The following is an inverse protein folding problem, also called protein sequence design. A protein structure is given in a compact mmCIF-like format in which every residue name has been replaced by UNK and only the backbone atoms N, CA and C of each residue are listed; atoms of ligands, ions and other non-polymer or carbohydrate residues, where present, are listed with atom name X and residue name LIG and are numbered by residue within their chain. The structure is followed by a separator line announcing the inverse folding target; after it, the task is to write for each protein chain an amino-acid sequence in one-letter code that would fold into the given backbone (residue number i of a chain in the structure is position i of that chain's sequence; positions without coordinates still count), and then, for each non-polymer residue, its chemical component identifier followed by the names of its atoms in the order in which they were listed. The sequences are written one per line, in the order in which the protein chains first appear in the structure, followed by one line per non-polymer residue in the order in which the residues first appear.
data_IF_242136857908
#
_entry.id   IF_242136857908
#
_cell.length_a   1.000
_cell.length_b   1.000
_cell.length_c   1.000
_cell.angle_alpha   90.00
_cell.angle_beta   90.00
_cell.angle_gamma   90.00
#
_symmetry.space_group_name_H-M   'P 1'
#
loop_
_entity.id
_entity.type
_entity.pdbx_description
1 polymer ?
#
# COMPACT_ATOMS: atom_id res chain seq x y z
N UNK A 1 2.27 -18.06 13.05
CA UNK A 1 1.94 -19.02 11.80
C UNK A 1 1.07 -18.68 11.71
N UNK A 2 0.34 -18.57 11.06
CA UNK A 2 -1.66 -18.46 11.21
C UNK A 2 -2.56 -19.24 9.77
N UNK A 3 -3.47 -19.83 10.15
CA UNK A 3 -3.68 -20.59 8.96
C UNK A 3 -4.81 -19.47 8.24
N UNK A 4 -4.63 -19.49 6.85
CA UNK A 4 -5.04 -18.54 5.89
C UNK A 4 -6.63 -18.53 5.85
N UNK A 5 -7.55 -19.67 5.98
CA UNK A 5 -8.68 -20.06 5.70
C UNK A 5 -9.80 -19.93 6.85
N UNK A 6 -8.88 -20.28 8.06
CA UNK A 6 -9.92 -19.71 9.25
C UNK A 6 -9.07 -18.81 10.10
N UNK A 7 -7.93 -18.17 10.12
CA UNK A 7 -7.43 -16.81 10.43
C UNK A 7 -6.84 -17.95 12.16
N UNK A 8 -6.83 -18.99 12.79
CA UNK A 8 -6.68 -19.33 14.08
C UNK A 8 -4.88 -19.21 14.04
N UNK A 9 -4.34 -19.36 14.83
CA UNK A 9 -3.07 -19.57 15.10
C UNK A 9 -2.27 -21.05 14.95
N UNK A 10 -1.47 -21.53 13.84
CA UNK A 10 -1.59 -22.73 13.79
C UNK A 10 0.21 -23.34 15.07
N UNK A 11 0.99 -22.40 14.68
CA UNK A 11 2.28 -22.30 15.62
C UNK A 11 2.59 -20.91 16.28
N UNK A 12 3.45 -21.16 17.18
CA UNK A 12 4.34 -19.81 17.85
C UNK A 12 5.50 -20.69 17.40
N UNK A 13 6.60 -19.70 16.49
CA UNK A 13 7.48 -19.96 16.46
C UNK A 13 8.81 -19.54 17.91
N UNK A 14 9.72 -20.22 18.15
CA UNK A 14 10.73 -19.49 19.60
C UNK A 14 11.40 -18.06 18.75
N UNK A 15 11.05 -17.87 17.80
CA UNK A 15 12.16 -16.95 17.23
C UNK A 15 11.26 -16.53 16.14
N UNK A 16 12.30 -15.30 14.82
CA UNK A 16 12.05 -14.62 13.85
C UNK A 16 13.08 -15.16 12.39
N UNK A 17 14.33 -16.28 13.02
CA UNK A 17 15.23 -16.63 12.27
C UNK A 17 14.71 -17.28 10.89
N UNK A 18 15.16 -17.49 9.65
CA UNK A 18 14.92 -17.96 8.50
C UNK A 18 14.86 -19.71 8.56
N UNK A 19 16.11 -20.11 9.77
CA UNK A 19 16.17 -21.63 9.62
C UNK A 19 15.36 -22.05 10.45
N UNK A 20 14.95 -21.27 11.27
CA UNK A 20 13.58 -21.94 12.07
C UNK A 20 12.72 -22.40 11.22
N UNK A 21 12.23 -21.00 10.69
CA UNK A 21 10.74 -21.26 9.52
C UNK A 21 11.45 -22.07 8.50
N UNK A 22 12.47 -22.28 7.90
CA UNK A 22 12.52 -23.56 6.99
C UNK A 22 12.15 -25.02 8.01
N UNK A 23 13.23 -24.81 8.87
CA UNK A 23 13.03 -26.12 9.60
C UNK A 23 11.13 -26.78 10.04
N UNK A 24 10.22 -25.55 10.52
CA UNK A 24 9.33 -25.81 10.76
C UNK A 24 8.25 -26.42 9.20
N UNK A 25 8.33 -24.83 7.96
CA UNK A 25 7.41 -25.78 6.88
C UNK A 25 8.39 -27.14 6.59
N UNK A 26 9.63 -27.17 6.37
CA UNK A 26 9.74 -29.20 6.31
C UNK A 26 9.11 -30.25 6.70
N UNK A 27 8.53 -29.58 8.06
CA UNK A 27 7.86 -31.09 8.98
C UNK A 27 6.19 -30.89 8.34
N UNK A 28 6.06 -29.91 7.24
CA UNK A 28 3.95 -29.93 6.99
C UNK A 28 4.67 -29.83 5.08
N UNK A 29 4.65 -30.64 4.99
CA UNK A 29 4.90 -30.89 3.27
C UNK A 29 3.28 -30.44 2.44
N UNK A 30 2.51 -30.42 3.35
CA UNK A 30 1.33 -30.48 2.63
C UNK A 30 0.93 -29.01 2.27
N UNK A 31 1.73 -28.02 2.58
CA UNK A 31 1.28 -26.81 3.04
C UNK A 31 2.24 -26.29 1.44
N UNK A 32 0.78 -25.93 0.40
CA UNK A 32 0.67 -24.65 -0.64
C UNK A 32 1.27 -24.21 -0.49
N UNK A 33 0.66 -22.92 -0.27
CA UNK A 33 0.42 -21.55 -0.23
C UNK A 33 0.83 -20.93 1.08
N UNK A 34 1.74 -20.03 0.76
CA UNK A 34 2.47 -19.27 2.20
C UNK A 34 2.05 -17.85 2.13
N UNK A 35 0.99 -17.10 2.58
CA UNK A 35 1.62 -15.37 2.59
C UNK A 35 2.63 -15.14 3.54
N UNK A 36 3.44 -13.97 3.03
CA UNK A 36 4.36 -13.32 3.71
C UNK A 36 4.57 -12.03 3.37
N UNK A 37 4.96 -11.06 4.66
CA UNK A 37 5.93 -9.84 4.36
C UNK A 37 7.07 -9.61 3.32
N UNK A 38 7.09 -8.46 2.95
CA UNK A 38 8.21 -8.34 2.41
C UNK A 38 9.85 -8.33 2.10
N UNK A 39 10.00 -9.39 3.60
CA UNK A 39 11.01 -9.90 4.43
C UNK A 39 12.27 -10.67 3.50
N UNK A 40 12.87 -10.33 2.24
CA UNK A 40 13.93 -11.34 2.02
C UNK A 40 14.17 -12.72 2.43
N UNK A 41 14.50 -12.61 3.71
CA UNK A 41 14.80 -13.70 4.86
C UNK A 41 13.82 -15.20 4.67
N UNK A 42 13.02 -14.38 4.68
CA UNK A 42 11.77 -15.27 4.65
C UNK A 42 11.31 -15.96 3.09
N UNK A 43 11.75 -15.08 2.47
CA UNK A 43 11.72 -15.83 1.10
C UNK A 43 12.33 -17.19 0.40
N UNK A 44 13.65 -16.39 0.92
CA UNK A 44 14.47 -17.65 1.04
C UNK A 44 14.68 -18.98 1.40
N UNK A 45 13.72 -18.83 2.66
CA UNK A 45 13.36 -19.78 4.04
C UNK A 45 12.64 -20.54 3.25
N UNK A 46 11.53 -20.13 2.67
CA UNK A 46 10.06 -21.00 2.03
C UNK A 46 10.98 -21.45 0.78
N UNK A 47 11.27 -21.26 0.15
CA UNK A 47 11.98 -21.38 -0.69
C UNK A 47 13.09 -22.89 -1.00
N UNK A 48 14.32 -22.82 -0.31
CA UNK A 48 14.72 -23.40 0.23
C UNK A 48 14.31 -24.64 1.13
N UNK A 49 12.79 -24.36 2.05
CA UNK A 49 11.94 -25.83 2.58
C UNK A 49 11.12 -26.62 1.68
N UNK A 50 10.45 -25.69 0.62
CA UNK A 50 9.89 -26.93 -0.43
C UNK A 50 9.62 -25.13 -1.41
N UNK A 51 10.57 -25.61 -2.73
CA UNK A 51 10.18 -25.27 -4.56
C UNK A 51 8.89 -24.76 -4.97
N UNK A 52 8.07 -26.05 -4.47
CA UNK A 52 6.79 -26.11 -5.02
C UNK A 52 5.82 -25.25 -4.15
N UNK A 53 6.16 -24.44 -3.20
CA UNK A 53 5.24 -23.66 -2.35
C UNK A 53 4.75 -22.73 -3.00
N UNK A 54 3.94 -21.69 -3.20
CA UNK A 54 3.07 -21.01 -3.70
C UNK A 54 3.36 -19.21 -2.86
N UNK A 55 4.35 -18.35 -3.32
CA UNK A 55 4.92 -17.38 -2.10
C UNK A 55 3.71 -16.35 -2.19
N UNK A 56 2.84 -15.38 -1.59
CA UNK A 56 2.21 -15.04 -1.98
C UNK A 56 2.85 -13.94 -0.83
N UNK A 57 2.62 -12.74 -1.84
CA UNK A 57 3.12 -11.21 -0.95
C UNK A 57 2.07 -10.59 -0.36
N UNK A 58 2.02 -10.59 0.95
CA UNK A 58 0.73 -9.64 1.60
C UNK A 58 0.39 -8.41 1.44
N UNK A 59 -0.56 -7.92 0.58
CA UNK A 59 -1.28 -7.40 0.17
C UNK A 59 -1.41 -5.96 0.92
N UNK A 60 -1.46 -5.53 2.53
CA UNK A 60 -1.45 -4.94 3.28
C UNK A 60 0.08 -4.52 3.53
N UNK A 61 0.94 -5.02 3.79
CA UNK A 61 2.51 -4.70 3.31
C UNK A 61 2.63 -4.13 2.24
N UNK A 62 2.19 -4.83 0.96
CA UNK A 62 2.55 -3.82 -0.14
C UNK A 62 1.95 -2.52 -0.15
N UNK A 63 0.72 -2.54 -0.04
CA UNK A 63 0.11 -1.42 0.13
C UNK A 63 1.03 -0.34 1.01
N UNK A 64 1.29 -0.56 1.97
CA UNK A 64 2.39 0.47 3.21
C UNK A 64 3.59 0.68 2.03
N UNK A 65 4.15 -0.17 1.57
CA UNK A 65 5.67 0.14 0.91
C UNK A 65 5.29 1.16 -0.10
N UNK A 66 4.53 0.57 -0.99
CA UNK A 66 4.04 1.63 -1.84
C UNK A 66 3.92 2.83 -1.24
N UNK A 67 3.06 3.33 -0.30
CA UNK A 67 2.49 4.25 0.50
C UNK A 67 4.20 5.36 0.58
N UNK A 68 5.17 4.64 1.49
CA UNK A 68 6.17 5.00 2.18
C UNK A 68 7.43 5.38 1.40
N UNK A 69 7.14 4.90 0.01
CA UNK A 69 8.07 5.24 -1.52
C UNK A 69 7.43 6.84 -1.64
N UNK A 70 5.79 6.57 -1.77
CA UNK A 70 4.87 7.95 -2.60
C UNK A 70 5.72 8.90 -1.63
N UNK A 71 5.56 9.04 -0.51
CA UNK A 71 5.81 9.88 0.35
C UNK A 71 7.15 10.27 0.57
N UNK A 72 8.04 9.59 0.25
CA UNK A 72 9.53 9.88 0.13
C UNK A 72 9.70 10.54 -1.05
N UNK A 73 9.17 10.56 -2.44
CA UNK A 73 9.03 10.41 -3.59
C UNK A 73 8.54 12.12 -3.22
N UNK A 74 7.22 12.33 -2.82
CA UNK A 74 6.66 13.60 -2.82
C UNK A 74 7.36 14.73 -1.91
N UNK A 75 8.13 14.21 -0.46
CA UNK A 75 8.59 15.21 0.19
C UNK A 75 9.92 15.58 -0.46
N UNK A 76 10.62 14.93 -1.56
CA UNK A 76 11.74 15.81 -2.48
C UNK A 76 11.16 17.01 -3.67
N UNK A 77 9.75 16.35 -3.95
CA UNK A 77 9.29 16.86 -5.23
C UNK A 77 8.11 18.74 -4.83
N UNK A 78 8.03 18.31 -3.56
CA UNK A 78 6.85 19.45 -2.94
C UNK A 78 7.91 20.06 -2.06
N UNK A 79 7.76 21.70 -2.26
CA UNK A 79 8.69 22.45 -1.11
C UNK A 79 7.79 23.07 0.35
N UNK A 80 8.91 22.44 1.29
CA UNK A 80 8.73 22.40 3.00
C UNK A 80 7.96 23.70 3.08
N UNK A 81 8.21 24.56 2.13
CA UNK A 81 7.25 25.69 2.78
C UNK A 81 6.45 26.48 1.22
N UNK A 82 5.50 26.60 1.40
CA UNK A 82 4.36 27.29 0.46
C UNK A 82 4.54 28.69 0.66
N UNK A 83 5.03 29.16 0.19
CA UNK A 83 4.68 31.20 0.08
C UNK A 83 3.57 31.29 -0.81
N UNK A 84 2.53 31.74 -0.18
CA UNK A 84 0.87 32.21 -0.63
C UNK A 84 1.16 33.70 -0.89
N UNK A 85 1.74 33.86 -2.48
CA UNK A 85 1.92 35.06 -2.93
C UNK A 85 0.19 35.71 -3.59
N UNK A 86 0.00 36.64 -2.34
CA UNK A 86 -1.09 37.30 -2.68
C UNK A 86 -1.77 37.56 -4.01
N UNK A 87 -2.67 37.29 -4.40
CA UNK A 87 -3.10 37.30 -6.10
C UNK A 87 -3.45 38.64 -5.87
N UNK A 88 -2.65 39.35 -7.27
CA UNK A 88 -2.60 40.70 -7.78
C UNK A 88 -4.34 41.15 -7.58
N UNK A 89 -4.93 41.82 -6.46
CA UNK A 89 -6.59 42.49 -6.44
C UNK A 89 -6.94 42.94 -7.82
N UNK A 90 -6.18 43.10 -9.29
CA UNK A 90 -6.61 43.02 -10.04
C UNK A 90 -7.72 42.40 -10.95
N UNK A 91 -9.16 42.74 -10.54
CA UNK A 91 -10.06 41.81 -11.27
C UNK A 91 -10.01 41.30 -12.64
N UNK A 92 -9.60 40.09 -13.20
CA UNK A 92 -8.84 39.69 -14.12
C UNK A 92 -10.39 39.80 -15.30
N UNK A 93 -10.26 40.77 -16.18
CA UNK A 93 -11.25 41.44 -16.61
C UNK A 93 -11.95 39.84 -17.36
N UNK A 94 -11.54 38.86 -17.85
CA UNK A 94 -11.85 37.89 -18.58
C UNK A 94 -11.11 36.48 -17.73
N UNK A 95 -12.08 35.76 -16.52
CA UNK A 95 -11.11 34.35 -16.39
C UNK A 95 -11.12 33.65 -17.22
N UNK A 96 -9.93 32.89 -17.10
CA UNK A 96 -9.44 31.82 -18.29
C UNK A 96 -10.51 30.60 -18.31
N UNK A 97 -10.72 30.27 -19.36
CA UNK A 97 -12.28 29.14 -19.14
C UNK A 97 -11.76 28.21 -18.24
N UNK A 98 -13.46 27.41 -17.18
CA UNK A 98 -12.82 26.44 -16.34
C UNK A 98 -12.21 25.13 -17.15
N UNK A 99 -11.00 24.67 -16.41
CA UNK A 99 -10.34 23.35 -16.77
C UNK A 99 -11.94 22.05 -16.45
N UNK A 100 -11.95 21.35 -17.36
CA UNK A 100 -12.94 20.13 -17.48
C UNK A 100 -12.87 19.60 -15.74
N UNK A 101 -12.10 20.13 -15.18
CA UNK A 101 -11.96 19.12 -14.26
C UNK A 101 -12.63 19.99 -12.91
N UNK A 102 -12.78 21.34 -12.92
CA UNK A 102 -13.33 22.43 -12.35
C UNK A 102 -14.74 22.74 -12.77
N UNK A 103 -14.89 22.67 -13.80
CA UNK A 103 -16.29 22.72 -14.94
C UNK A 103 -17.34 21.21 -13.88
N UNK A 104 -16.45 20.25 -14.16
CA UNK A 104 -17.51 18.92 -12.78
C UNK A 104 -17.47 19.06 -11.55
N UNK A 105 -16.64 19.91 -11.29
CA UNK A 105 -17.01 20.43 -9.49
C UNK A 105 -17.59 20.67 -9.54
N UNK A 106 -17.87 22.41 -10.13
CA UNK A 106 -19.22 23.37 -10.03
C UNK A 106 -20.25 22.40 -10.75
N UNK A 107 -20.31 21.85 -11.29
CA UNK A 107 -21.60 21.12 -11.90
C UNK A 107 -22.35 20.45 -10.67
N UNK A 108 -21.18 19.84 -10.03
CA UNK A 108 -22.10 18.58 -9.05
C UNK A 108 -22.10 19.52 -7.98
N UNK A 109 -21.69 20.97 -7.80
CA UNK A 109 -22.10 21.79 -6.59
C UNK A 109 -23.75 22.33 -7.02
N UNK A 110 -24.05 22.91 -8.13
CA UNK A 110 -25.31 22.86 -8.52
C UNK A 110 -26.09 21.98 -8.42
N UNK A 111 -26.32 20.59 -9.07
CA UNK A 111 -26.66 19.69 -8.45
C UNK A 111 -27.02 19.37 -7.40
N UNK A 112 -26.55 19.54 -6.03
CA UNK A 112 -26.41 19.03 -4.86
C UNK A 112 -27.67 20.54 -4.31
N UNK A 113 -28.01 21.64 -4.56
CA UNK A 113 -28.74 22.83 -4.60
C UNK A 113 -30.23 22.40 -4.81
N UNK A 114 -30.49 21.26 -6.21
CA UNK A 114 -31.50 21.16 -6.61
C UNK A 114 -32.64 19.88 -6.21
N UNK A 115 -31.59 18.86 -5.01
CA UNK A 115 -32.34 18.09 -4.46
C UNK A 115 -32.79 18.88 -3.00
N UNK A 116 -33.56 19.79 -2.47
CA UNK A 116 -34.06 20.06 -1.76
C UNK A 116 -35.69 20.09 -1.56
#
# INVERSE_FOLDING_TARGET
MCDLQTNNPVAILPDRLPETVTSWIKKYPSIEVVSRDGFAGYRQAITEANRSILQVYDRWHFIQNARKQLDSFLATMVPSSIRWTEQPKTPMKNPPPLTRLEQRIKNRQEQKWLFI
#
